data_IF_864781566248
#
_entry.id   IF_864781566248
#
_cell.length_a   1.000
_cell.length_b   1.000
_cell.length_c   1.000
_cell.angle_alpha   90.00
_cell.angle_beta   90.00
_cell.angle_gamma   90.00
#
_symmetry.space_group_name_H-M   'P 1'
#
loop_
_entity.id
_entity.type
_entity.pdbx_description
1 polymer ?
#
# COMPACT_ATOMS: atom_id res chain seq x y z
N UNK A 1 -40.08 -45.75 -24.95
CA UNK A 1 -38.92 -46.12 -24.41
C UNK A 1 -37.66 -45.43 -24.49
N UNK A 2 -37.13 -44.25 -23.66
CA UNK A 2 -36.10 -43.60 -23.43
C UNK A 2 -34.67 -44.86 -22.75
N UNK A 3 -33.74 -45.07 -23.22
CA UNK A 3 -32.78 -45.45 -22.63
C UNK A 3 -32.27 -44.13 -21.94
N UNK A 4 -31.80 -44.53 -20.66
CA UNK A 4 -31.67 -43.74 -19.71
C UNK A 4 -29.84 -44.73 -19.69
N UNK A 5 -28.84 -44.18 -20.18
CA UNK A 5 -27.24 -43.82 -20.25
C UNK A 5 -27.05 -43.87 -18.92
N UNK A 6 -26.43 -44.38 -17.97
CA UNK A 6 -26.04 -44.98 -17.09
C UNK A 6 -24.33 -44.16 -16.89
N UNK A 7 -24.60 -43.10 -16.57
CA UNK A 7 -23.45 -41.76 -16.72
C UNK A 7 -22.36 -42.68 -15.62
N UNK A 8 -21.24 -43.76 -15.64
CA UNK A 8 -20.64 -43.88 -14.61
C UNK A 8 -20.06 -42.61 -14.05
N UNK A 9 -19.70 -42.66 -12.80
CA UNK A 9 -19.46 -41.59 -12.33
C UNK A 9 -17.91 -41.55 -12.08
N UNK A 10 -17.29 -41.15 -12.81
CA UNK A 10 -15.67 -41.01 -12.79
C UNK A 10 -15.72 -41.13 -11.05
N UNK A 11 -14.28 -42.22 -10.37
CA UNK A 11 -14.05 -42.02 -8.84
C UNK A 11 -13.23 -40.40 -8.28
N UNK A 12 -13.84 -39.84 -7.41
CA UNK A 12 -13.44 -38.11 -6.97
C UNK A 12 -11.86 -38.43 -6.89
N UNK A 13 -11.17 -37.52 -7.05
CA UNK A 13 -9.35 -37.96 -7.17
C UNK A 13 -9.40 -37.60 -5.28
N UNK A 14 -8.67 -38.10 -5.12
CA UNK A 14 -8.52 -38.53 -3.49
C UNK A 14 -7.84 -37.18 -2.68
N UNK A 15 -8.05 -36.11 -1.84
CA UNK A 15 -8.01 -35.16 -1.37
C UNK A 15 -6.27 -35.53 -1.10
N UNK A 16 -5.82 -34.00 -1.54
CA UNK A 16 -4.38 -34.13 -1.52
C UNK A 16 -4.05 -33.95 0.14
N UNK A 17 -3.21 -34.53 1.23
CA UNK A 17 -3.01 -34.21 2.50
C UNK A 17 -1.85 -33.09 2.15
N UNK A 18 -2.68 -31.25 1.72
CA UNK A 18 -1.80 -30.36 1.88
C UNK A 18 -1.30 -30.11 3.36
N UNK A 19 0.46 -29.61 3.12
CA UNK A 19 1.07 -29.41 4.22
C UNK A 19 0.73 -28.48 5.24
N UNK A 20 0.44 -28.94 6.06
CA UNK A 20 -0.49 -27.55 7.12
C UNK A 20 0.24 -26.64 7.31
N UNK A 21 1.87 -26.23 7.32
CA UNK A 21 2.59 -24.98 7.40
C UNK A 21 2.27 -24.22 6.43
N UNK A 22 2.08 -25.06 4.70
CA UNK A 22 1.64 -24.03 3.94
C UNK A 22 0.36 -23.63 3.60
N UNK A 23 -0.41 -24.42 4.21
CA UNK A 23 -1.55 -24.42 4.57
C UNK A 23 -2.15 -22.80 5.13
N UNK A 24 -1.54 -23.12 6.39
CA UNK A 24 -1.46 -21.64 7.44
C UNK A 24 -0.52 -20.37 6.97
N UNK A 25 0.25 -20.26 6.28
CA UNK A 25 1.14 -19.38 5.83
C UNK A 25 0.09 -18.94 4.87
N UNK A 26 -0.75 -20.01 3.92
CA UNK A 26 -1.67 -19.34 2.68
C UNK A 26 -2.97 -18.43 3.07
N UNK A 27 -3.42 -19.10 4.35
CA UNK A 27 -4.55 -18.32 5.13
C UNK A 27 -4.29 -16.92 5.66
N UNK A 28 -2.79 -17.12 6.60
CA UNK A 28 -2.16 -15.98 6.91
C UNK A 28 -1.74 -14.81 5.84
N UNK A 29 -1.45 -15.44 4.39
CA UNK A 29 -1.10 -14.19 3.54
C UNK A 29 -2.64 -13.76 3.33
N UNK A 30 -3.41 -14.32 3.28
CA UNK A 30 -5.08 -14.24 2.67
C UNK A 30 -5.75 -13.25 3.71
N UNK A 31 -5.47 -13.13 5.33
CA UNK A 31 -5.91 -12.32 6.00
C UNK A 31 -5.34 -11.13 6.12
N UNK A 32 -4.01 -10.98 5.56
CA UNK A 32 -3.19 -10.04 5.35
C UNK A 32 -3.48 -9.33 4.15
N UNK A 33 -4.15 -9.95 3.29
CA UNK A 33 -4.70 -8.45 1.67
C UNK A 33 -6.00 -8.93 1.76
N UNK A 34 -6.83 -8.74 2.93
CA UNK A 34 -7.82 -8.42 3.16
C UNK A 34 -8.11 -6.99 3.54
N UNK A 35 -9.01 -6.49 2.68
CA UNK A 35 -9.35 -4.86 2.89
C UNK A 35 -9.99 -4.63 4.55
N UNK A 36 -10.75 -5.22 5.04
CA UNK A 36 -10.85 -5.32 6.11
C UNK A 36 -9.80 -5.05 7.23
N UNK A 37 -8.65 -6.09 6.61
CA UNK A 37 -7.40 -6.18 7.74
C UNK A 37 -6.51 -4.86 7.43
N UNK A 38 -6.59 -4.61 6.28
CA UNK A 38 -6.14 -3.02 5.91
C UNK A 38 -6.82 -1.99 6.95
N UNK A 39 -7.94 -1.81 6.83
CA UNK A 39 -8.72 -1.07 8.00
C UNK A 39 -8.55 -1.00 9.05
N UNK A 40 -8.23 -2.06 9.57
CA UNK A 40 -8.08 -2.68 11.17
C UNK A 40 -6.73 -2.18 11.46
N UNK A 41 -5.88 -2.53 10.87
CA UNK A 41 -4.26 -2.08 10.79
C UNK A 41 -3.95 -0.39 11.12
N UNK A 42 -4.90 0.40 10.24
CA UNK A 42 -4.87 1.75 9.77
C UNK A 42 -5.32 2.50 11.29
N UNK A 43 -6.61 1.62 11.61
CA UNK A 43 -7.08 2.47 12.82
C UNK A 43 -6.03 1.87 14.08
N UNK A 44 -5.75 0.61 13.86
CA UNK A 44 -4.40 0.60 15.18
C UNK A 44 -3.11 1.54 15.36
N UNK A 45 -2.55 1.83 13.95
CA UNK A 45 -1.84 2.75 14.03
C UNK A 45 -1.67 3.60 14.60
N UNK A 46 -3.23 4.62 13.57
CA UNK A 46 -3.75 5.47 14.24
C UNK A 46 -3.60 5.77 16.28
N UNK A 47 -4.33 4.63 16.58
CA UNK A 47 -4.23 4.24 18.16
C UNK A 47 -2.80 4.85 19.10
N UNK A 48 -1.97 3.27 17.79
CA UNK A 48 -0.27 3.17 18.25
C UNK A 48 0.39 4.78 18.10
N UNK A 49 -0.23 5.33 17.31
CA UNK A 49 0.78 7.42 16.96
C UNK A 49 0.46 8.13 18.31
N UNK A 50 -0.71 7.96 19.04
CA UNK A 50 -1.45 8.70 20.06
C UNK A 50 -0.15 8.79 20.98
N UNK A 51 0.28 7.89 21.61
CA UNK A 51 0.88 7.86 22.90
C UNK A 51 2.26 8.97 22.23
N UNK A 52 2.97 9.00 21.26
CA UNK A 52 3.88 9.44 20.41
C UNK A 52 3.64 11.06 20.35
N UNK A 53 2.57 11.64 20.12
CA UNK A 53 2.52 12.74 19.91
C UNK A 53 2.39 13.65 21.36
N UNK A 54 1.65 12.78 22.35
CA UNK A 54 1.35 13.52 23.67
C UNK A 54 2.51 13.17 24.63
N UNK A 55 3.65 12.42 24.70
CA UNK A 55 4.74 11.76 25.22
C UNK A 55 5.64 12.78 24.79
N UNK A 56 7.24 13.68 25.35
CA UNK A 56 8.78 13.78 25.22
C UNK A 56 9.42 12.10 24.25
N UNK A 57 9.33 12.85 22.84
CA UNK A 57 10.43 12.03 22.13
C UNK A 57 11.65 11.90 21.80
N UNK A 58 12.63 11.05 22.67
CA UNK A 58 13.99 11.24 22.21
C UNK A 58 14.70 11.96 20.85
N UNK A 59 14.02 11.35 19.92
CA UNK A 59 14.36 11.99 18.41
C UNK A 59 14.16 13.41 18.70
N UNK A 60 13.15 14.43 19.31
CA UNK A 60 13.25 15.36 18.80
C UNK A 60 13.65 16.22 20.03
N UNK A 61 13.80 15.80 21.19
CA UNK A 61 14.69 16.33 22.48
C UNK A 61 14.66 15.16 23.96
N UNK A 62 15.78 15.05 23.48
CA UNK A 62 16.63 14.36 24.96
C UNK A 62 16.42 15.00 26.38
N UNK A 63 16.31 16.20 26.66
CA UNK A 63 16.19 16.83 27.24
C UNK A 63 14.86 17.25 28.62
N UNK A 64 13.79 16.67 26.89
CA UNK A 64 11.98 17.07 27.33
C UNK A 64 11.98 16.11 28.20
N UNK A 65 12.55 14.46 27.95
CA UNK A 65 12.39 13.13 28.39
C UNK A 65 13.18 13.06 29.71
N UNK A 66 14.34 13.28 29.84
CA UNK A 66 15.17 13.47 31.01
C UNK A 66 14.53 14.36 32.46
N UNK A 67 13.81 15.53 31.87
CA UNK A 67 12.90 16.22 33.06
C UNK A 67 11.31 15.57 33.43
N UNK A 68 11.70 14.79 32.53
CA UNK A 68 9.85 13.26 32.84
C UNK A 68 10.30 12.93 33.73
N UNK A 69 11.78 12.10 33.35
CA UNK A 69 12.44 11.11 34.02
C UNK A 69 12.17 11.68 35.78
N UNK A 70 13.02 12.89 35.95
CA UNK A 70 12.84 13.52 36.92
C UNK A 70 11.78 13.83 37.98
N UNK A 71 10.47 14.48 36.98
CA UNK A 71 9.11 14.80 37.30
C UNK A 71 8.32 13.39 37.78
N UNK A 72 8.32 12.29 37.03
CA UNK A 72 7.64 10.98 37.42
C UNK A 72 8.75 9.88 37.40
N UNK A 73 9.72 10.07 38.75
CA UNK A 73 10.32 8.66 38.67
C UNK A 73 9.71 7.03 38.81
N UNK A 74 8.76 6.90 39.15
CA UNK A 74 8.11 5.37 39.31
C UNK A 74 7.27 5.49 38.06
N UNK A 75 6.76 6.47 36.62
CA UNK A 75 5.89 5.80 35.87
C UNK A 75 7.04 5.83 34.68
N UNK A 76 7.79 7.07 34.90
CA UNK A 76 8.96 7.24 33.72
C UNK A 76 9.67 5.50 33.37
N UNK A 77 10.79 4.47 33.68
CA UNK A 77 11.04 3.62 33.93
C UNK A 77 9.98 2.48 32.87
N UNK A 78 8.82 2.51 33.74
CA UNK A 78 7.44 1.51 32.71
C UNK A 78 7.31 1.77 31.62
N UNK A 79 7.13 3.73 30.83
CA UNK A 79 6.81 3.80 30.15
C UNK A 79 7.84 3.93 28.72
N UNK A 80 9.28 3.85 29.45
CA UNK A 80 10.29 3.33 29.00
C UNK A 80 10.68 2.40 27.83
N UNK A 81 10.46 0.99 28.83
CA UNK A 81 10.09 -0.42 28.49
C UNK A 81 9.34 -0.53 27.81
N UNK A 82 8.52 -0.22 27.63
CA UNK A 82 6.94 -0.17 26.53
C UNK A 82 7.65 0.52 25.38
N UNK A 83 8.96 1.73 25.23
CA UNK A 83 9.06 2.43 24.49
C UNK A 83 8.22 3.55 24.14
N UNK A 84 7.52 4.30 24.92
CA UNK A 84 6.52 5.00 24.50
C UNK A 84 7.39 6.56 24.17
N UNK A 85 8.85 6.50 25.10
CA UNK A 85 9.57 7.79 24.34
C UNK A 85 10.25 8.07 22.93
N UNK A 86 9.83 6.65 22.66
CA UNK A 86 10.65 6.16 21.29
C UNK A 86 9.98 5.38 20.29
N UNK A 87 8.64 5.79 19.99
CA UNK A 87 7.11 5.29 19.82
C UNK A 87 7.73 4.93 18.39
N UNK A 88 7.68 6.00 17.14
CA UNK A 88 8.24 5.48 16.20
C UNK A 88 9.61 4.35 15.56
N UNK A 89 10.36 4.19 16.78
CA UNK A 89 11.44 3.22 16.49
C UNK A 89 11.17 2.18 17.37
N UNK A 90 9.99 1.53 17.95
CA UNK A 90 9.89 0.64 19.08
C UNK A 90 9.32 -1.15 17.85
N UNK A 91 9.69 -1.53 18.68
CA UNK A 91 9.06 -3.02 17.62
C UNK A 91 8.18 -3.30 17.87
N UNK A 92 6.86 -2.78 18.52
CA UNK A 92 5.92 -3.02 18.21
C UNK A 92 4.75 -1.95 17.15
N UNK A 93 5.51 -1.10 17.38
CA UNK A 93 4.94 0.35 16.10
C UNK A 93 5.47 -0.28 14.83
N UNK A 94 6.68 -0.78 14.87
CA UNK A 94 7.29 -0.92 13.38
C UNK A 94 6.43 -2.69 13.02
N UNK A 95 5.88 -3.15 13.71
CA UNK A 95 5.31 -4.36 13.55
C UNK A 95 4.24 -4.29 13.10
N UNK A 96 2.97 -2.90 13.26
CA UNK A 96 1.86 -2.68 13.19
C UNK A 96 2.14 -2.06 11.63
N UNK A 97 3.92 -1.08 11.44
CA UNK A 97 3.35 -0.29 10.32
C UNK A 97 3.61 -1.27 9.19
N UNK A 98 4.98 -2.94 9.34
CA UNK A 98 5.22 -3.30 8.55
C UNK A 98 4.13 -4.13 7.95
N UNK A 99 3.21 -4.88 8.91
CA UNK A 99 1.72 -5.44 8.46
C UNK A 99 0.63 -4.64 7.49
N UNK A 100 0.77 -3.48 8.18
CA UNK A 100 -0.26 -2.11 7.44
C UNK A 100 0.51 -2.41 5.61
N UNK A 101 2.13 -2.12 5.81
CA UNK A 101 2.42 -1.83 4.71
C UNK A 101 2.55 -3.21 3.52
N UNK A 102 2.64 -4.33 4.35
CA UNK A 102 2.29 -5.66 3.41
C UNK A 102 1.05 -6.07 3.45
N UNK A 103 0.18 -6.16 3.75
CA UNK A 103 -1.21 -5.51 3.45
C UNK A 103 -1.82 -4.48 2.28
N UNK A 104 -1.14 -3.29 1.95
CA UNK A 104 -1.50 -2.42 1.36
C UNK A 104 -0.91 -2.86 -0.05
N UNK A 105 0.67 -3.71 -0.01
CA UNK A 105 0.81 -4.19 -1.31
C UNK A 105 0.29 -5.07 -1.81
N UNK A 106 -0.16 -6.20 -0.83
CA UNK A 106 -0.93 -7.64 -0.91
C UNK A 106 -2.58 -7.69 -1.36
N UNK A 107 -3.03 -6.06 -1.29
CA UNK A 107 -4.17 -5.71 -1.79
C UNK A 107 -4.15 -5.04 -2.73
N UNK A 108 -2.93 -4.06 -3.08
CA UNK A 108 -2.96 -3.22 -4.64
C UNK A 108 -2.75 -4.29 -5.38
N UNK A 109 -1.87 -4.85 -5.69
CA UNK A 109 -0.99 -5.78 -6.20
C UNK A 109 -1.97 -6.96 -7.48
N UNK A 110 -2.74 -7.68 -6.67
CA UNK A 110 -3.75 -8.06 -7.58
C UNK A 110 -5.11 -6.88 -8.31
N UNK A 111 -5.29 -6.15 -7.47
CA UNK A 111 -6.50 -5.36 -7.92
C UNK A 111 -5.63 -4.17 -9.68
N UNK A 112 -4.49 -4.58 -9.38
CA UNK A 112 -3.73 -3.55 -9.92
C UNK A 112 -3.70 -4.54 -11.79
N UNK A 113 -3.38 -5.79 -11.32
CA UNK A 113 -3.47 -7.25 -12.31
C UNK A 113 -4.89 -7.09 -13.27
N UNK A 114 -5.67 -7.33 -12.15
CA UNK A 114 -7.32 -7.38 -12.63
C UNK A 114 -7.58 -6.40 -13.44
N UNK A 115 -7.58 -4.81 -12.93
CA UNK A 115 -7.81 -3.91 -13.44
C UNK A 115 -6.86 -3.45 -15.10
N UNK A 116 -5.86 -3.92 -15.06
CA UNK A 116 -4.89 -3.92 -15.85
C UNK A 116 -5.12 -5.14 -17.31
N UNK A 117 -5.64 -6.31 -16.44
CA UNK A 117 -6.41 -7.50 -17.61
C UNK A 117 -7.70 -6.54 -17.88
N UNK A 118 -8.58 -6.25 -17.31
CA UNK A 118 -9.71 -5.63 -17.77
C UNK A 118 -9.66 -4.55 -18.81
N UNK A 119 -8.87 -3.64 -18.48
CA UNK A 119 -8.74 -2.58 -19.52
C UNK A 119 -8.09 -3.52 -20.81
N UNK A 120 -7.60 -4.26 -20.99
CA UNK A 120 -6.79 -4.88 -21.90
C UNK A 120 -8.10 -5.66 -22.71
N UNK A 121 -8.45 -5.97 -21.77
CA UNK A 121 -9.70 -7.62 -22.48
C UNK A 121 -10.78 -6.30 -23.44
N UNK A 122 -11.37 -7.50 -24.71
CA UNK A 122 -12.43 -7.17 -24.97
C UNK A 122 -13.72 -6.59 -24.45
N UNK A 123 -14.20 -5.68 -24.79
CA UNK A 123 -16.06 -5.90 -23.76
C UNK A 123 -17.06 -6.83 -24.03
N UNK A 124 -17.33 -7.13 -22.93
CA UNK A 124 -18.19 -8.60 -22.60
C UNK A 124 -18.80 -8.46 -23.79
N UNK A 125 -19.65 -10.51 -23.57
CA UNK A 125 -20.37 -10.38 -24.74
C UNK A 125 -21.76 -10.17 -24.33
N UNK A 126 -23.09 -9.62 -25.18
CA UNK A 126 -23.81 -9.08 -24.78
C UNK A 126 -24.60 -10.57 -24.17
N UNK A 127 -25.84 -10.19 -23.27
CA UNK A 127 -26.24 -11.41 -22.75
C UNK A 127 -27.24 -12.01 -24.00
N UNK A 128 -27.92 -13.34 -23.69
CA UNK A 128 -28.81 -13.57 -24.73
C UNK A 128 -29.89 -13.26 -24.18
N UNK A 129 -30.44 -12.55 -22.77
CA UNK A 129 -31.93 -12.23 -22.28
C UNK A 129 -31.34 -10.74 -21.86
N UNK A 130 -31.78 -9.81 -22.62
CA UNK A 130 -31.74 -8.38 -22.07
C UNK A 130 -32.92 -8.41 -21.76
N UNK A 131 -33.99 -8.44 -21.67
CA UNK A 131 -35.17 -8.75 -20.62
C UNK A 131 -35.31 -8.48 -19.47
N UNK A 132 -34.00 -9.06 -18.58
CA UNK A 132 -33.56 -9.26 -17.77
C UNK A 132 -33.15 -8.70 -16.77
N UNK A 133 -32.11 -7.73 -18.13
CA UNK A 133 -31.35 -6.46 -17.02
C UNK A 133 -32.45 -5.74 -16.19
N UNK A 134 -32.41 -4.73 -15.08
CA UNK A 134 -32.93 -3.51 -14.67
C UNK A 134 -32.58 -2.70 -15.14
N UNK A 135 -32.05 -2.41 -16.26
CA UNK A 135 -32.01 -1.01 -17.35
C UNK A 135 -31.97 -1.72 -18.60
N UNK A 136 -33.01 -1.76 -19.49
CA UNK A 136 -33.29 -2.38 -20.62
C UNK A 136 -34.90 -1.22 -21.67
N UNK A 137 -34.43 -0.97 -22.52
CA UNK A 137 -35.05 -0.27 -23.56
C UNK A 137 -35.33 -1.07 -24.58
N UNK A 138 -36.50 -1.03 -24.99
CA UNK A 138 -36.77 -2.14 -26.27
C UNK A 138 -37.16 -0.52 -27.84
N UNK A 139 -36.62 -0.38 -28.32
CA UNK A 139 -36.60 0.81 -29.62
C UNK A 139 -36.65 0.26 -31.07
N UNK A 140 -38.22 0.52 -31.46
CA UNK A 140 -37.96 0.19 -32.75
C UNK A 140 -37.13 0.18 -33.70
N UNK A 141 -36.30 -0.69 -34.74
CA UNK A 141 -34.84 -0.78 -35.07
C UNK A 141 -34.66 0.78 -35.84
N UNK A 142 -33.63 0.72 -35.20
CA UNK A 142 -32.38 1.90 -35.97
C UNK A 142 -32.57 1.86 -37.22
N UNK A 143 -32.25 2.92 -38.04
CA UNK A 143 -31.79 2.65 -39.58
C UNK A 143 -30.37 2.20 -39.63
N UNK A 144 -29.57 1.30 -39.90
CA UNK A 144 -28.46 0.16 -39.75
C UNK A 144 -28.19 -0.73 -38.91
N UNK A 145 -27.80 -1.78 -39.03
CA UNK A 145 -27.30 -3.28 -38.49
C UNK A 145 -26.21 -2.81 -37.10
N UNK A 146 -26.53 -3.67 -36.54
CA UNK A 146 -25.24 -3.80 -35.90
C UNK A 146 -23.67 -3.25 -36.07
N UNK A 147 -23.01 -3.21 -37.30
CA UNK A 147 -21.98 -2.92 -37.22
C UNK A 147 -22.10 -1.35 -37.70
N UNK A 148 -23.26 -0.90 -38.29
CA UNK A 148 -23.25 1.20 -38.14
C UNK A 148 -23.39 1.46 -36.82
N UNK A 149 -24.75 0.88 -35.98
CA UNK A 149 -24.52 0.95 -35.01
C UNK A 149 -22.86 1.08 -34.01
N UNK A 150 -22.17 0.05 -34.65
CA UNK A 150 -20.67 -0.36 -33.76
C UNK A 150 -19.95 1.53 -34.21
N UNK A 151 -20.12 1.40 -35.44
CA UNK A 151 -19.14 2.65 -36.07
C UNK A 151 -19.70 3.86 -35.51
N UNK A 152 -21.18 4.49 -35.07
CA UNK A 152 -21.16 5.40 -34.51
C UNK A 152 -20.80 5.58 -33.19
N UNK A 153 -20.85 4.38 -32.69
CA UNK A 153 -20.80 4.11 -30.93
C UNK A 153 -18.97 4.39 -31.12
N UNK A 154 -18.20 3.91 -31.71
CA UNK A 154 -16.87 3.86 -32.07
C UNK A 154 -15.95 5.57 -32.15
N UNK A 155 -16.94 6.45 -32.77
CA UNK A 155 -16.90 7.72 -32.82
C UNK A 155 -17.36 8.78 -31.73
N UNK A 156 -18.34 7.87 -30.78
CA UNK A 156 -18.01 8.08 -29.33
C UNK A 156 -17.06 7.99 -28.24
N UNK A 157 -16.09 7.78 -29.17
CA UNK A 157 -14.90 6.93 -28.51
C UNK A 157 -15.37 6.28 -27.37
N UNK A 158 -16.26 5.28 -27.44
CA UNK A 158 -16.93 3.71 -26.88
C UNK A 158 -15.44 2.72 -27.16
N UNK A 159 -15.17 2.08 -26.45
CA UNK A 159 -14.52 0.34 -26.89
C UNK A 159 -15.85 -0.19 -27.25
N UNK A 160 -15.94 -0.54 -28.66
CA UNK A 160 -16.92 -1.35 -28.93
C UNK A 160 -16.47 -2.85 -29.72
N UNK A 161 -17.05 -3.90 -29.41
CA UNK A 161 -16.68 -5.26 -29.88
C UNK A 161 -18.65 -5.80 -30.38
N UNK A 162 -18.46 -6.04 -31.37
CA UNK A 162 -19.53 -6.61 -32.66
C UNK A 162 -19.33 -7.94 -32.75
N UNK A 163 -20.46 -8.56 -32.72
CA UNK A 163 -20.35 -10.28 -32.87
C UNK A 163 -21.61 -10.28 -33.56
N UNK A 164 -21.68 -10.93 -35.16
CA UNK A 164 -22.52 -10.96 -35.50
C UNK A 164 -24.12 -10.20 -35.12
N UNK A 165 -25.35 -10.14 -34.57
CA UNK A 165 -26.17 -9.35 -34.32
C UNK A 165 -26.21 -8.38 -33.25
N UNK A 166 -24.95 -8.69 -32.42
CA UNK A 166 -25.04 -7.79 -30.94
C UNK A 166 -24.08 -6.91 -30.98
N UNK A 167 -24.27 -6.17 -30.10
CA UNK A 167 -23.28 -4.80 -29.88
C UNK A 167 -22.93 -4.78 -28.72
N UNK A 168 -21.90 -4.88 -27.82
CA UNK A 168 -21.13 -4.81 -26.79
C UNK A 168 -20.14 -3.11 -26.66
N UNK A 169 -20.69 -2.39 -25.76
CA UNK A 169 -20.09 -0.98 -25.63
C UNK A 169 -19.98 -0.62 -24.52
N UNK A 170 -18.53 -0.14 -24.39
CA UNK A 170 -18.13 -0.01 -22.59
C UNK A 170 -16.98 1.61 -22.60
N UNK A 171 -17.49 2.48 -21.32
CA UNK A 171 -16.86 3.48 -21.57
C UNK A 171 -16.49 3.58 -20.11
N UNK A 172 -15.79 4.09 -19.11
CA UNK A 172 -16.11 4.87 -17.67
C UNK A 172 -14.37 4.52 -17.12
N UNK A 173 -14.02 3.66 -17.03
CA UNK A 173 -12.49 3.09 -16.66
C UNK A 173 -11.57 4.51 -15.64
N UNK A 174 -12.03 5.61 -15.86
CA UNK A 174 -11.29 6.54 -15.63
C UNK A 174 -11.22 6.51 -13.59
N UNK A 175 -12.30 6.51 -13.00
CA UNK A 175 -12.82 6.50 -11.99
C UNK A 175 -11.85 5.39 -11.43
N UNK A 176 -12.49 4.34 -11.87
CA UNK A 176 -11.58 3.18 -11.08
C UNK A 176 -9.74 3.38 -11.03
N UNK A 177 -9.37 3.49 -12.72
CA UNK A 177 -8.13 3.91 -12.77
C UNK A 177 -7.46 4.59 -11.67
N UNK A 178 -7.90 6.03 -11.01
CA UNK A 178 -7.57 7.40 -10.79
C UNK A 178 -7.94 6.78 -9.07
N UNK A 179 -8.39 5.65 -8.60
CA UNK A 179 -8.36 5.53 -7.40
C UNK A 179 -7.46 4.19 -6.93
N UNK A 180 -6.77 3.24 -8.69
CA UNK A 180 -6.02 2.79 -8.22
C UNK A 180 -4.73 3.15 -8.09
N UNK A 181 -4.16 4.40 -9.76
CA UNK A 181 -3.14 5.18 -9.51
C UNK A 181 -2.57 5.80 -8.11
N UNK A 182 -3.51 6.57 -7.52
CA UNK A 182 -3.66 6.66 -6.02
C UNK A 182 -2.95 6.08 -5.13
N UNK A 183 -3.13 4.74 -5.27
CA UNK A 183 -3.01 4.18 -4.26
C UNK A 183 -1.23 3.16 -4.69
N UNK A 184 -1.05 3.20 -5.82
CA UNK A 184 0.06 2.57 -6.64
C UNK A 184 1.04 3.96 -6.19
N UNK A 185 0.41 5.09 -6.47
CA UNK A 185 1.74 6.52 -6.21
C UNK A 185 2.15 6.64 -5.20
N UNK A 186 1.30 6.16 -4.16
CA UNK A 186 1.72 6.23 -2.63
C UNK A 186 2.92 5.31 -2.01
N UNK A 187 2.33 3.96 -2.78
CA UNK A 187 3.42 3.03 -2.77
C UNK A 187 4.66 3.05 -3.48
N UNK A 188 4.60 3.84 -4.58
CA UNK A 188 5.90 4.50 -5.52
C UNK A 188 6.77 5.50 -4.73
N UNK A 189 5.95 6.50 -4.15
CA UNK A 189 6.58 7.47 -3.13
C UNK A 189 7.61 6.39 -1.61
N UNK A 190 6.35 5.59 -1.48
CA UNK A 190 7.47 4.79 -0.04
C UNK A 190 8.80 3.97 -0.20
N UNK A 191 8.65 3.41 -1.63
CA UNK A 191 9.21 2.73 -2.41
C UNK A 191 10.69 3.56 -2.64
N UNK A 192 10.70 4.92 -2.63
CA UNK A 192 11.59 6.13 -3.29
C UNK A 192 12.52 6.40 -2.20
N UNK A 193 11.43 6.99 -1.10
CA UNK A 193 12.16 7.48 0.46
C UNK A 193 12.60 6.06 0.93
N UNK A 194 12.41 4.92 0.94
CA UNK A 194 13.15 3.55 1.50
C UNK A 194 14.27 3.57 0.98
N UNK A 195 14.32 3.45 -0.66
CA UNK A 195 15.61 3.93 -1.07
C UNK A 195 16.33 4.85 -0.99
N UNK A 196 16.08 6.22 -0.61
CA UNK A 196 16.84 7.36 -0.63
C UNK A 196 17.41 7.15 0.93
N UNK A 197 16.56 6.75 1.98
CA UNK A 197 16.95 6.52 3.02
C UNK A 197 18.31 5.29 3.14
N UNK A 198 18.32 4.28 2.44
CA UNK A 198 19.70 3.39 1.84
C UNK A 198 20.88 3.79 1.30
N UNK A 199 20.33 5.01 0.13
CA UNK A 199 21.22 5.15 -1.23
C UNK A 199 22.07 6.98 -0.33
N UNK A 200 21.21 7.68 0.25
CA UNK A 200 21.04 8.94 0.71
C UNK A 200 22.56 9.45 1.52
N UNK A 201 23.02 11.03 1.09
CA UNK A 201 23.27 11.56 2.33
C UNK A 201 22.97 12.39 2.88
N UNK A 202 23.32 12.71 4.14
CA UNK A 202 22.34 14.21 4.99
C UNK A 202 23.81 14.32 5.83
N UNK A 203 23.28 15.49 5.39
CA UNK A 203 24.48 16.70 6.72
C UNK A 203 23.50 17.88 7.36
N UNK A 204 23.80 17.94 8.57
CA UNK A 204 23.26 18.94 9.06
C UNK A 204 24.60 19.85 10.04
N UNK A 205 23.91 21.20 10.04
CA UNK A 205 25.12 22.36 11.20
C UNK A 205 23.91 23.16 11.58
N UNK A 206 24.35 23.23 13.17
CA UNK A 206 23.99 24.28 13.74
C UNK A 206 24.91 25.62 13.70
N UNK A 207 23.79 26.92 12.60
CA UNK A 207 24.42 28.07 13.01
C UNK A 207 24.41 28.89 14.19
N UNK A 208 25.21 29.54 14.86
CA UNK A 208 24.91 30.71 15.96
C UNK A 208 24.77 31.86 14.58
N UNK A 209 24.43 32.81 15.37
CA UNK A 209 24.26 34.47 14.20
C UNK A 209 25.01 34.74 14.46
N UNK A 210 25.91 35.43 13.05
CA UNK A 210 27.30 36.14 13.59
C UNK A 210 27.51 36.74 12.04
N UNK A 211 28.23 37.99 12.06
CA UNK A 211 28.95 37.92 10.81
C UNK A 211 30.23 37.24 10.59
N UNK A 212 30.89 36.21 11.19
CA UNK A 212 31.94 35.74 10.63
C UNK A 212 31.30 34.51 10.87
N UNK A 213 30.25 33.63 10.91
CA UNK A 213 29.46 32.61 10.53
C UNK A 213 29.27 31.96 9.39
N UNK A 214 30.09 32.56 8.11
CA UNK A 214 29.87 31.86 6.72
C UNK A 214 29.64 30.67 6.47
N UNK A 215 28.73 29.81 6.14
CA UNK A 215 28.79 28.70 5.79
C UNK A 215 28.82 28.46 4.20
N UNK A 216 30.46 27.75 3.38
CA UNK A 216 30.76 27.05 2.75
C UNK A 216 30.28 25.90 2.88
N UNK A 217 29.61 25.10 1.39
CA UNK A 217 29.34 23.94 1.73
C UNK A 217 30.73 22.64 1.38
N UNK A 218 31.16 22.82 2.52
CA UNK A 218 32.57 22.01 2.88
C UNK A 218 32.24 20.89 3.93
N UNK A 219 32.61 19.67 3.68
CA UNK A 219 32.59 18.44 4.63
C UNK A 219 32.96 19.14 6.26
N UNK A 220 34.15 19.54 6.16
CA UNK A 220 34.05 20.09 7.47
C UNK A 220 33.41 20.70 8.57
N UNK A 221 32.42 21.69 7.50
CA UNK A 221 31.47 22.73 8.80
C UNK A 221 30.16 21.77 8.71
N UNK A 222 30.30 20.55 8.46
CA UNK A 222 28.68 19.63 8.74
C UNK A 222 28.88 19.45 10.54
N UNK A 223 27.89 19.64 11.23
CA UNK A 223 28.32 18.97 13.02
C UNK A 223 27.76 17.66 13.08
N UNK A 224 26.67 17.16 12.22
CA UNK A 224 26.40 15.50 11.94
C UNK A 224 26.27 15.72 10.59
N UNK A 225 27.10 14.21 10.03
CA UNK A 225 27.08 14.13 8.82
C UNK A 225 27.00 12.23 8.32
N UNK A 226 26.60 11.87 8.21
CA UNK A 226 25.95 9.96 7.48
C UNK A 226 25.65 9.56 6.14
N UNK A 227 26.45 8.56 5.15
CA UNK A 227 25.89 7.96 4.63
C UNK A 227 24.25 7.11 5.25
N UNK A 228 23.38 6.98 4.46
CA UNK A 228 22.43 6.34 4.60
C UNK A 228 22.75 4.60 4.91
N UNK A 229 24.44 4.27 4.75
CA UNK A 229 24.61 2.77 5.39
C UNK A 229 25.92 3.49 6.50
N UNK A 230 25.06 3.05 7.02
CA UNK A 230 25.95 2.78 8.63
C UNK A 230 26.62 4.16 9.13
N UNK A 231 26.14 5.01 10.22
CA UNK A 231 27.00 5.54 11.07
C UNK A 231 27.90 5.27 11.87
N UNK A 232 29.34 5.08 11.08
CA UNK A 232 30.30 5.30 11.52
C UNK A 232 30.31 6.73 12.18
N UNK A 233 30.00 6.87 13.52
CA UNK A 233 30.05 7.99 14.39
C UNK A 233 32.40 8.19 14.63
N UNK A 234 32.31 9.24 14.45
CA UNK A 234 34.14 8.86 14.89
C UNK A 234 33.91 8.89 16.33
N UNK A 235 33.36 7.75 16.97
CA UNK A 235 34.43 7.87 18.73
C UNK A 235 35.82 8.65 19.03
N UNK A 236 35.48 9.96 19.30
CA UNK A 236 36.62 10.93 19.78
C UNK A 236 36.41 10.05 21.09
N UNK A 237 37.93 9.39 21.46
CA UNK A 237 37.80 9.13 23.25
C UNK A 237 37.68 10.40 23.92
N UNK A 238 37.52 10.93 25.37
CA UNK A 238 37.55 11.40 26.08
C UNK A 238 38.78 12.05 26.23
N UNK A 239 39.74 11.33 26.25
CA UNK A 239 40.97 11.56 26.57
C UNK A 239 41.58 12.80 26.13
N UNK A 240 41.49 13.63 24.84
CA UNK A 240 41.91 14.50 24.20
C UNK A 240 41.58 16.12 24.70
N UNK A 241 41.17 15.85 26.07
CA UNK A 241 41.16 16.97 26.89
C UNK A 241 41.84 17.03 27.90
N UNK A 242 43.08 17.05 28.16
CA UNK A 242 43.82 16.77 29.01
C UNK A 242 45.37 17.68 28.69
#
# INVERSE_FOLDING_TARGET
>A
MVATEERTATPAPRPRRANPVLAALRNFWRQLTSMRTALILLFLLAVAAIPGSVLPQRSVNIDDVDRYFVKHPDLAPVLDRLGMFEVFASVWFSAIYLLLFTSLVGCVVPRLADHWRAMRSAPPKAPARLDRLPQHATIEQPIGGAEEIGAELRKRRWRVAVRGDTVSAEKGYLKETGNLLFHFALLAVLAGVGFGSWYGWHGNRLLVAGPDTAFCNTLQQFDESGSARGSTRPTCPASAWS
#
